data_IF_679241385645
#
_entry.id   IF_679241385645
#
_cell.length_a   1.000
_cell.length_b   1.000
_cell.length_c   1.000
_cell.angle_alpha   90.00
_cell.angle_beta   90.00
_cell.angle_gamma   90.00
#
_symmetry.space_group_name_H-M   'P 1'
#
loop_
_entity.id
_entity.type
_entity.pdbx_description
1 polymer ?
#
# COMPACT_ATOMS: atom_id res chain seq x y z
N UNK A 1 -21.48 -17.30 16.33
CA UNK A 1 -20.12 -16.88 16.23
C UNK A 1 -20.05 -16.32 15.56
N UNK A 2 -20.11 -14.90 15.78
CA UNK A 2 -19.08 -13.79 15.07
C UNK A 2 -17.43 -14.33 14.97
N UNK A 3 -17.04 -14.35 13.76
CA UNK A 3 -15.82 -14.30 13.44
C UNK A 3 -15.26 -12.73 14.00
N UNK A 4 -13.94 -13.17 14.60
CA UNK A 4 -13.43 -11.20 15.41
C UNK A 4 -12.71 -11.38 13.22
N UNK A 5 -13.17 -10.37 12.80
CA UNK A 5 -12.45 -9.54 11.85
C UNK A 5 -11.14 -8.80 12.45
N UNK A 6 -10.10 -9.05 12.27
CA UNK A 6 -9.00 -8.28 12.80
C UNK A 6 -9.17 -6.60 12.26
N UNK A 7 -8.87 -6.05 12.70
CA UNK A 7 -9.53 -4.53 12.39
C UNK A 7 -8.01 -3.81 12.38
N UNK A 8 -7.06 -3.83 11.16
CA UNK A 8 -5.88 -3.29 10.47
C UNK A 8 -6.59 -1.72 10.70
N UNK A 9 -5.37 -1.27 10.87
CA UNK A 9 -5.98 0.13 11.48
C UNK A 9 -4.54 1.06 11.02
N UNK A 10 -4.60 2.44 10.13
CA UNK A 10 -3.57 2.92 9.50
C UNK A 10 -3.32 4.11 10.77
N UNK A 11 -2.48 4.87 10.67
CA UNK A 11 -2.42 6.35 11.18
C UNK A 11 -1.22 7.00 10.74
N UNK A 12 -1.45 7.97 9.84
CA UNK A 12 -0.43 9.01 9.25
C UNK A 12 -0.10 9.52 10.23
N UNK A 13 1.38 9.60 10.27
CA UNK A 13 2.58 10.52 11.13
C UNK A 13 2.91 11.65 10.72
N UNK A 14 2.39 12.52 11.00
CA UNK A 14 2.99 14.32 10.81
C UNK A 14 4.42 14.34 11.36
N UNK A 15 5.11 13.84 12.31
CA UNK A 15 5.83 13.26 13.02
C UNK A 15 6.59 12.37 12.71
N UNK A 16 8.11 11.75 11.63
CA UNK A 16 8.74 11.24 11.85
C UNK A 16 9.81 12.11 12.05
N UNK A 17 10.03 11.66 13.37
CA UNK A 17 11.19 12.77 13.87
C UNK A 17 12.36 12.21 13.43
N UNK A 18 12.83 13.35 12.38
CA UNK A 18 14.21 12.86 11.79
C UNK A 18 14.22 13.29 10.13
N UNK A 19 12.73 13.36 9.86
CA UNK A 19 13.11 13.47 8.58
C UNK A 19 12.03 14.74 8.05
N UNK A 20 13.14 15.74 7.85
CA UNK A 20 12.61 17.73 7.90
C UNK A 20 13.33 17.65 6.14
N UNK A 21 12.53 17.75 5.15
CA UNK A 21 12.53 18.19 3.75
C UNK A 21 13.89 18.96 3.84
N UNK A 22 15.19 18.69 2.79
CA UNK A 22 16.47 19.68 3.15
C UNK A 22 17.29 19.44 3.97
N UNK A 23 17.30 18.57 4.86
CA UNK A 23 18.20 18.05 5.84
C UNK A 23 19.58 17.66 5.23
N UNK A 24 20.60 18.14 5.29
CA UNK A 24 22.07 17.51 4.24
C UNK A 24 21.94 16.37 5.32
N UNK A 25 22.27 15.86 6.21
CA UNK A 25 22.05 14.54 7.17
C UNK A 25 21.46 13.26 6.03
N UNK A 26 20.60 13.74 5.42
CA UNK A 26 19.83 12.61 4.71
C UNK A 26 21.10 11.96 3.12
N UNK A 27 21.53 13.38 2.82
CA UNK A 27 22.12 12.74 1.46
C UNK A 27 23.26 12.36 1.87
N UNK A 28 23.93 12.18 2.91
CA UNK A 28 24.99 11.27 3.32
C UNK A 28 24.84 10.05 4.01
N UNK A 29 23.70 9.92 4.63
CA UNK A 29 22.99 8.25 4.62
C UNK A 29 22.76 7.37 3.39
N UNK A 30 22.46 7.74 2.48
CA UNK A 30 22.06 6.99 1.20
C UNK A 30 22.98 6.36 0.24
N UNK A 31 24.71 6.90 0.68
CA UNK A 31 26.06 6.61 0.01
C UNK A 31 26.33 5.18 0.81
N UNK A 32 26.12 5.06 1.36
CA UNK A 32 26.79 3.39 2.13
C UNK A 32 25.88 2.37 1.14
N UNK A 33 26.53 1.41 0.36
CA UNK A 33 26.83 0.48 -0.57
C UNK A 33 25.64 -0.85 0.12
N UNK A 34 24.51 -0.38 -0.02
CA UNK A 34 23.34 -1.95 0.80
C UNK A 34 22.99 -2.63 -0.45
N UNK A 35 23.27 -3.21 -0.55
CA UNK A 35 22.29 -4.64 -1.48
C UNK A 35 20.97 -3.13 -1.98
N UNK A 36 21.14 -3.58 -3.38
CA UNK A 36 19.96 -3.17 -3.89
C UNK A 36 18.59 -3.49 -3.26
N UNK A 37 17.53 -2.61 -2.77
CA UNK A 37 15.82 -2.72 -2.12
C UNK A 37 15.49 -4.35 -2.78
N UNK A 38 15.20 -4.92 -2.42
CA UNK A 38 14.25 -6.02 -3.03
C UNK A 38 12.96 -5.26 -3.37
N UNK A 39 12.75 -5.29 -4.93
CA UNK A 39 11.34 -4.76 -5.68
C UNK A 39 10.28 -6.13 -5.44
N UNK A 40 8.80 -6.06 -4.66
CA UNK A 40 8.42 -7.42 -5.36
C UNK A 40 6.87 -6.87 -5.81
N UNK A 41 6.60 -6.95 -7.12
CA UNK A 41 5.23 -6.95 -7.60
C UNK A 41 4.17 -7.86 -7.20
N UNK A 42 2.89 -7.00 -6.49
CA UNK A 42 1.56 -7.29 -6.15
C UNK A 42 0.51 -6.96 -6.72
N UNK A 43 0.01 -7.64 -7.29
CA UNK A 43 -1.79 -7.44 -7.54
C UNK A 43 -2.45 -6.83 -6.58
N UNK A 44 -2.40 -6.97 -5.57
CA UNK A 44 -3.66 -6.52 -4.75
C UNK A 44 -3.58 -5.41 -4.38
N UNK A 45 -2.36 -4.39 -5.20
CA UNK A 45 -2.31 -3.08 -4.94
C UNK A 45 -2.20 -2.18 -6.45
N UNK A 46 -2.46 -3.27 -7.22
CA UNK A 46 -3.23 -2.16 -8.87
C UNK A 46 -4.01 -1.05 -8.30
N UNK A 47 -4.40 -0.40 -9.35
CA UNK A 47 -4.84 0.52 -9.35
C UNK A 47 -6.79 0.05 -9.66
N UNK A 48 -7.25 0.64 -9.66
CA UNK A 48 -9.00 0.43 -9.85
C UNK A 48 -9.29 -0.56 -11.33
N UNK A 49 -9.48 -1.91 -11.28
CA UNK A 49 -9.58 -2.52 -12.43
C UNK A 49 -10.98 -2.38 -13.00
N UNK A 50 -10.88 -1.71 -14.16
CA UNK A 50 -11.24 -1.04 -15.18
C UNK A 50 -11.59 -1.87 -16.56
N UNK A 51 -12.12 -1.13 -17.38
CA UNK A 51 -12.87 -1.68 -19.06
C UNK A 51 -11.71 -0.59 -19.49
N UNK A 52 -11.58 0.21 -19.41
CA UNK A 52 -10.12 0.70 -20.06
C UNK A 52 -9.28 -0.09 -20.26
N UNK A 53 -8.26 0.47 -21.71
CA UNK A 53 -7.22 -0.27 -21.72
C UNK A 53 -6.04 -0.02 -21.56
N UNK A 54 -6.01 1.06 -20.77
CA UNK A 54 -4.60 1.78 -19.75
C UNK A 54 -4.88 0.77 -18.36
N UNK A 55 -5.68 0.61 -17.87
CA UNK A 55 -6.37 -0.80 -17.05
C UNK A 55 -5.56 -2.07 -17.19
N UNK A 56 -4.80 -2.56 -18.38
CA UNK A 56 -4.96 -3.53 -18.59
C UNK A 56 -3.17 -3.69 -18.23
N UNK A 57 -2.83 -5.12 -17.63
CA UNK A 57 -1.51 -5.23 -17.48
C UNK A 57 -1.10 -6.01 -18.63
N UNK A 58 0.06 -5.68 -18.89
CA UNK A 58 0.42 -6.65 -20.20
C UNK A 58 1.18 -8.12 -19.71
N UNK A 59 1.91 -8.99 -20.73
CA UNK A 59 1.84 -10.51 -19.95
C UNK A 59 3.25 -10.49 -18.72
N UNK A 60 2.86 -11.08 -18.10
CA UNK A 60 4.05 -10.82 -16.92
C UNK A 60 5.40 -11.48 -17.50
N UNK A 61 5.36 -12.26 -18.43
CA UNK A 61 7.04 -12.59 -19.05
C UNK A 61 7.46 -10.98 -19.84
N UNK A 62 6.68 -9.83 -20.35
CA UNK A 62 7.01 -9.24 -20.88
C UNK A 62 7.67 -8.14 -19.84
N UNK A 63 6.96 -8.00 -18.74
CA UNK A 63 7.43 -7.14 -17.50
C UNK A 63 8.88 -7.83 -16.48
N UNK A 64 8.84 -9.57 -16.90
CA UNK A 64 9.95 -9.86 -16.28
C UNK A 64 11.27 -9.64 -17.84
N UNK A 65 10.97 -9.33 -18.73
CA UNK A 65 12.15 -9.02 -19.83
C UNK A 65 12.35 -7.36 -19.03
N UNK A 66 11.48 -6.64 -19.14
CA UNK A 66 11.45 -5.36 -19.16
C UNK A 66 12.06 -5.22 -17.69
N UNK A 67 11.92 -5.82 -16.81
CA UNK A 67 12.17 -4.93 -15.20
C UNK A 67 12.91 -6.43 -14.40
N UNK A 68 14.11 -6.78 -14.93
CA UNK A 68 14.81 -7.90 -14.35
C UNK A 68 15.10 -8.07 -12.76
N UNK A 69 14.82 -6.55 -12.18
CA UNK A 69 15.22 -6.09 -10.83
C UNK A 69 13.61 -6.21 -10.23
N UNK A 70 12.77 -6.66 -10.71
CA UNK A 70 11.74 -6.35 -9.79
C UNK A 70 11.40 -8.30 -9.64
N UNK A 71 10.83 -9.01 -8.62
CA UNK A 71 10.53 -10.01 -8.30
C UNK A 71 9.13 -10.19 -8.81
N UNK A 72 8.66 -10.93 -9.54
CA UNK A 72 7.22 -11.41 -9.92
C UNK A 72 6.23 -12.67 -9.79
N UNK A 73 7.26 -13.38 -8.48
CA UNK A 73 6.79 -14.47 -7.45
C UNK A 73 5.58 -14.69 -7.22
N UNK A 74 4.65 -13.53 -7.07
CA UNK A 74 3.59 -13.66 -6.69
C UNK A 74 2.51 -12.85 -7.51
N UNK A 75 3.21 -12.46 -8.89
CA UNK A 75 1.99 -12.32 -10.16
C UNK A 75 2.00 -13.91 -10.88
N UNK A 76 1.44 -14.67 -10.65
CA UNK A 76 1.09 -15.85 -11.21
C UNK A 76 0.54 -15.91 -12.42
N UNK A 77 -0.48 -15.17 -12.75
CA UNK A 77 -0.72 -15.61 -14.26
C UNK A 77 -0.50 -14.33 -15.52
N UNK A 78 -0.19 -15.39 -16.22
CA UNK A 78 0.84 -14.57 -17.27
C UNK A 78 0.25 -13.58 -17.76
N UNK A 79 -1.47 -13.37 -18.32
CA UNK A 79 -2.31 -12.84 -18.64
C UNK A 79 -3.19 -12.15 -17.83
N UNK A 80 -3.49 -10.78 -18.45
CA UNK A 80 -3.92 -9.79 -17.32
C UNK A 80 -5.66 -10.68 -16.97
N UNK A 81 -5.96 -11.99 -16.30
CA UNK A 81 -7.50 -12.56 -15.82
C UNK A 81 -8.20 -11.68 -15.55
N UNK A 82 -7.78 -10.65 -14.60
CA UNK A 82 -9.03 -9.35 -13.90
C UNK A 82 -9.35 -8.35 -14.69
N UNK A 83 -8.47 -8.29 -15.38
CA UNK A 83 -9.07 -7.41 -16.84
C UNK A 83 -10.48 -7.60 -17.60
N UNK A 84 -11.13 -6.90 -18.13
CA UNK A 84 -12.45 -6.93 -19.19
C UNK A 84 -13.60 -7.80 -18.18
N UNK A 85 -13.44 -8.10 -17.40
CA UNK A 85 -14.49 -9.14 -16.54
C UNK A 85 -15.84 -8.55 -16.26
N UNK A 86 -15.47 -6.93 -15.43
CA UNK A 86 -16.19 -6.15 -15.03
C UNK A 86 -15.15 -4.78 -14.60
N UNK A 87 -15.99 -4.13 -14.52
CA UNK A 87 -15.53 -3.10 -13.49
C UNK A 87 -15.46 -3.36 -12.23
N UNK A 88 -14.42 -2.71 -11.66
CA UNK A 88 -14.61 -3.11 -9.73
C UNK A 88 -15.46 -2.04 -9.20
N UNK A 89 -16.15 -2.23 -8.88
CA UNK A 89 -16.74 -1.40 -7.91
C UNK A 89 -16.15 -1.10 -6.65
N UNK A 90 -16.48 -0.16 -5.64
CA UNK A 90 -15.71 0.36 -4.42
C UNK A 90 -15.47 -0.54 -3.78
N UNK A 91 -16.72 -1.73 -3.19
CA UNK A 91 -16.78 -2.70 -2.65
C UNK A 91 -16.02 -3.38 -2.90
N UNK A 92 -15.19 -4.29 -3.81
CA UNK A 92 -14.69 -5.15 -4.34
C UNK A 92 -12.99 -4.31 -4.12
N UNK A 93 -13.15 -3.05 -4.90
CA UNK A 93 -11.75 -2.52 -4.10
C UNK A 93 -11.36 -2.48 -3.09
N UNK A 94 -11.94 -2.21 -1.58
CA UNK A 94 -12.18 -1.82 -0.33
C UNK A 94 -11.79 -3.56 -0.25
N UNK A 95 -12.65 -4.32 -0.52
CA UNK A 95 -12.18 -6.02 0.26
C UNK A 95 -10.87 -6.34 -0.55
N UNK A 96 -10.54 -6.00 -1.89
CA UNK A 96 -9.26 -5.78 -2.37
C UNK A 96 -8.25 -5.65 -0.96
N UNK A 97 -8.36 -4.04 -0.91
CA UNK A 97 -7.55 -3.35 0.32
C UNK A 97 -7.18 -4.15 1.21
N UNK A 98 -8.65 -5.02 1.91
CA UNK A 98 -8.42 -5.41 3.04
C UNK A 98 -7.73 -6.81 2.65
N UNK A 99 -7.45 -7.55 1.69
CA UNK A 99 -6.46 -8.54 1.39
C UNK A 99 -5.08 -8.13 1.62
N UNK A 100 -5.07 -6.58 0.35
CA UNK A 100 -3.09 -6.02 0.81
C UNK A 100 -3.39 -5.95 1.90
N UNK A 101 -3.61 -5.30 3.04
CA UNK A 101 -3.31 -4.92 4.20
C UNK A 101 -3.21 -6.57 5.05
N UNK A 102 -3.83 -7.21 5.07
CA UNK A 102 -3.46 -8.72 5.35
C UNK A 102 -2.32 -8.99 5.12
N UNK A 103 -2.18 -9.12 3.62
CA UNK A 103 -0.62 -9.44 3.12
C UNK A 103 0.53 -8.27 3.76
N UNK A 104 0.42 -7.52 3.66
CA UNK A 104 1.46 -6.73 4.46
C UNK A 104 1.68 -7.07 5.65
N UNK A 105 0.67 -7.19 6.64
CA UNK A 105 1.08 -7.39 7.91
C UNK A 105 1.52 -8.64 8.28
N UNK A 106 1.76 -9.57 7.22
CA UNK A 106 2.54 -11.19 7.18
C UNK A 106 3.42 -10.69 7.34
N UNK A 107 4.21 -9.27 6.53
CA UNK A 107 5.68 -9.61 6.23
C UNK A 107 6.34 -9.44 7.21
N UNK A 108 7.83 -9.99 6.81
CA UNK A 108 8.95 -10.32 7.95
C UNK A 108 9.31 -8.43 8.28
N UNK A 109 8.99 -7.78 6.89
CA UNK A 109 10.03 -6.57 6.98
C UNK A 109 9.29 -5.42 7.85
N UNK A 110 9.79 -4.46 8.24
CA UNK A 110 9.45 -3.84 9.47
C UNK A 110 9.35 -2.08 8.81
N UNK A 111 10.00 -1.82 7.84
CA UNK A 111 9.60 -0.74 6.83
C UNK A 111 9.14 -1.38 5.56
N UNK A 112 8.33 -0.89 4.81
CA UNK A 112 7.74 -1.59 3.68
C UNK A 112 7.03 0.10 2.95
N UNK A 113 7.94 -0.15 1.86
CA UNK A 113 7.45 0.98 0.67
C UNK A 113 6.54 0.89 -0.35
N UNK A 114 5.51 1.32 -0.51
CA UNK A 114 3.95 0.69 -1.40
C UNK A 114 4.05 1.59 -2.40
N UNK A 115 4.55 1.26 -3.85
CA UNK A 115 4.48 2.32 -4.84
C UNK A 115 2.75 1.91 -5.37
N UNK A 116 1.80 2.49 -5.66
CA UNK A 116 0.66 2.28 -5.94
C UNK A 116 -0.20 3.21 -6.68
N UNK A 117 -1.70 3.25 -7.05
CA UNK A 117 -2.54 4.37 -7.21
C UNK A 117 -3.33 4.97 -7.17
N UNK A 118 -3.46 5.97 -7.18
CA UNK A 118 -4.30 7.30 -6.42
C UNK A 118 -5.88 6.88 -6.11
N UNK A 119 -6.80 6.02 -6.97
CA UNK A 119 -7.72 5.47 -6.45
C UNK A 119 -7.82 4.23 -5.48
N UNK A 120 -7.02 3.37 -5.41
CA UNK A 120 -6.82 2.33 -4.91
C UNK A 120 -5.80 2.94 -3.57
N UNK A 121 -5.29 3.90 -3.38
CA UNK A 121 -4.61 4.52 -1.89
C UNK A 121 -6.16 5.13 -1.17
N UNK A 122 -6.84 5.91 -2.11
CA UNK A 122 -7.87 6.41 -1.42
C UNK A 122 -8.91 5.71 -1.06
N UNK A 123 -9.08 4.22 -1.70
CA UNK A 123 -10.10 3.60 -1.08
C UNK A 123 -9.67 2.93 -0.02
N UNK A 124 -8.17 2.48 0.30
CA UNK A 124 -7.35 2.34 1.34
C UNK A 124 -7.23 2.59 2.15
N UNK A 125 -7.12 4.51 2.54
CA UNK A 125 -6.98 5.35 3.33
C UNK A 125 -8.33 5.33 3.93
N UNK A 126 -9.35 5.39 3.07
CA UNK A 126 -10.97 5.48 3.70
C UNK A 126 -10.84 4.05 4.79
N UNK A 127 -10.78 3.03 4.42
CA UNK A 127 -10.78 1.98 4.71
C UNK A 127 -10.05 2.07 6.42
N UNK A 128 -8.76 1.91 6.04
CA UNK A 128 -7.74 1.80 7.25
C UNK A 128 -7.45 3.24 7.96
N UNK A 129 -7.50 4.38 7.35
CA UNK A 129 -7.10 5.74 7.97
C UNK A 129 -7.63 5.51 9.21
N UNK A 130 -7.05 6.73 10.12
CA UNK A 130 -7.83 7.61 11.41
C UNK A 130 -8.78 7.78 10.93
N UNK A 131 -9.79 7.21 12.22
CA UNK A 131 -10.74 6.76 13.00
C UNK A 131 -10.69 7.63 14.13
N UNK A 132 -12.06 7.81 14.53
CA UNK A 132 -12.57 8.54 16.57
C UNK A 132 -12.12 7.42 16.79
N UNK A 133 -11.96 5.97 17.10
CA UNK A 133 -11.74 5.03 17.58
C UNK A 133 -10.09 4.95 17.83
N UNK A 134 -9.26 5.65 17.21
CA UNK A 134 -7.87 5.66 16.96
C UNK A 134 -7.53 7.01 18.28
N UNK A 135 -8.81 7.91 18.63
CA UNK A 135 -8.15 9.11 19.36
C UNK A 135 -7.53 10.04 18.37
N UNK A 136 -7.63 9.88 16.74
CA UNK A 136 -6.82 10.80 16.29
C UNK A 136 -7.39 12.60 15.74
N UNK A 137 -6.58 13.19 15.81
CA UNK A 137 -6.93 14.89 16.33
C UNK A 137 -7.52 14.82 14.69
N UNK A 138 -8.53 15.56 14.25
CA UNK A 138 -9.36 16.28 13.49
C UNK A 138 -8.83 16.11 11.92
N UNK A 139 -7.26 17.08 12.10
CA UNK A 139 -7.03 16.87 10.62
C UNK A 139 -5.70 15.48 10.49
N UNK A 140 -5.88 15.36 11.26
CA UNK A 140 -4.96 13.44 10.53
C UNK A 140 -6.41 12.91 10.19
N UNK A 141 -7.09 12.99 10.47
CA UNK A 141 -8.47 11.91 10.08
C UNK A 141 -8.99 12.81 8.60
N UNK A 142 -8.76 13.95 8.53
CA UNK A 142 -9.17 15.19 7.45
C UNK A 142 -8.08 14.78 5.99
N UNK A 143 -6.42 14.28 6.42
CA UNK A 143 -5.51 14.08 5.85
C UNK A 143 -5.64 12.60 5.06
N UNK A 144 -6.28 12.00 6.10
CA UNK A 144 -6.24 10.38 5.55
C UNK A 144 -7.66 10.01 4.76
N UNK A 145 -9.00 10.91 4.30
CA UNK A 145 -9.92 10.80 3.76
C UNK A 145 -9.52 11.43 2.09
N UNK A 146 -8.37 12.89 2.52
CA UNK A 146 -8.68 13.23 0.90
C UNK A 146 -8.06 12.56 0.32
N UNK A 147 -7.98 12.64 -1.36
CA UNK A 147 -7.60 12.03 -2.37
C UNK A 147 -5.93 12.62 -2.34
N UNK A 148 -5.08 11.83 -2.65
CA UNK A 148 -3.55 11.54 -2.95
C UNK A 148 -3.18 12.74 -4.12
N UNK A 149 -2.07 13.40 -3.76
CA UNK A 149 -1.45 14.07 -5.07
C UNK A 149 -0.41 13.02 -5.86
N UNK A 150 -0.28 13.39 -6.90
CA UNK A 150 0.76 12.47 -7.94
C UNK A 150 2.06 12.67 -7.07
N UNK A 151 2.43 11.24 -7.37
CA UNK A 151 3.80 11.39 -6.54
C UNK A 151 4.20 11.78 -4.96
N UNK A 152 2.87 11.47 -3.90
CA UNK A 152 2.95 12.18 -2.80
C UNK A 152 3.38 10.77 -2.01
N UNK A 153 4.28 11.01 -1.25
CA UNK A 153 4.85 9.51 -0.26
C UNK A 153 3.79 9.93 1.00
N UNK A 154 3.04 9.04 1.39
CA UNK A 154 2.16 9.14 2.64
C UNK A 154 3.19 8.43 3.61
N UNK A 155 3.60 8.87 4.52
CA UNK A 155 4.42 7.82 5.66
C UNK A 155 3.17 7.38 6.45
N UNK A 156 2.99 5.92 6.95
CA UNK A 156 2.05 5.57 7.87
C UNK A 156 2.74 4.66 8.82
N UNK A 157 2.00 4.39 10.32
CA UNK A 157 2.03 3.72 11.07
C UNK A 157 0.70 2.42 10.67
N UNK A 158 1.18 0.85 10.54
CA UNK A 158 0.28 0.53 11.07
C UNK A 158 -0.31 -0.29 12.06
N UNK A 159 -1.23 -0.39 12.60
CA UNK A 159 -1.27 -1.21 14.14
C UNK A 159 -2.42 -2.46 13.83
N UNK A 160 -2.10 -2.88 14.48
CA UNK A 160 -3.28 -4.45 14.62
C UNK A 160 -3.84 -4.16 16.14
N UNK A 161 -4.83 -3.68 16.54
CA UNK A 161 -5.37 -3.54 17.75
C UNK A 161 -6.02 -4.64 18.22
N UNK A 162 -6.19 -5.66 17.69
CA UNK A 162 -6.25 -7.13 17.88
C UNK A 162 -4.80 -8.04 18.80
N UNK A 163 -3.86 -7.04 18.04
CA UNK A 163 -2.32 -7.99 18.89
C UNK A 163 -2.34 -7.66 20.44
N UNK A 164 -2.69 -8.53 21.52
CA UNK A 164 -2.72 -8.36 22.33
C UNK A 164 -0.63 -8.24 22.71
N UNK A 165 -0.61 -6.80 23.16
CA UNK A 165 0.83 -6.75 23.37
C UNK A 165 1.83 -7.87 24.24
N UNK A 166 1.89 -8.54 23.86
CA UNK A 166 3.25 -9.68 24.07
C UNK A 166 4.76 -9.00 24.67
N UNK A 167 5.04 -8.31 25.39
CA UNK A 167 5.93 -7.70 26.43
C UNK A 167 6.95 -8.75 26.46
#
# INVERSE_FOLDING_TARGET
>A
ARSAESRVMMRATSEVEGIRPGHPAIAHRVTRTRAPLPFLACELCREHIGLNPCDRRRKTSEYRAMFPGVDFSEVTEEDDVLWGTMNEDNAAMCARAHRFMEWVMKRPEQHIAVVTHSAFMAAMLREFGATDQLGCAEEVQAETRRWPNNCEMLPMVVVDPSGGGGV
#
